data_IF_391202622811
#
_entry.id   IF_391202622811
#
_cell.length_a   1.000
_cell.length_b   1.000
_cell.length_c   1.000
_cell.angle_alpha   90.00
_cell.angle_beta   90.00
_cell.angle_gamma   90.00
#
_symmetry.space_group_name_H-M   'P 1'
#
loop_
_entity.id
_entity.type
_entity.pdbx_description
1 polymer ?
#
# COMPACT_ATOMS: atom_id res chain seq x y z
N UNK A 1 -6.33 -15.52 -19.96
CA UNK A 1 -5.66 -14.38 -19.04
C UNK A 1 -6.59 -13.54 -18.42
N UNK A 2 -7.83 -13.01 -18.48
CA UNK A 2 -8.65 -12.58 -17.34
C UNK A 2 -9.45 -13.22 -16.34
N UNK A 3 -9.58 -14.77 -16.64
CA UNK A 3 -10.20 -15.75 -15.63
C UNK A 3 -8.45 -15.34 -14.64
N UNK A 4 -7.44 -15.98 -14.97
CA UNK A 4 -6.72 -16.19 -14.27
C UNK A 4 -6.27 -15.26 -13.50
N UNK A 5 -6.70 -14.06 -13.72
CA UNK A 5 -6.15 -12.88 -12.89
C UNK A 5 -7.41 -12.84 -12.07
N UNK A 6 -8.34 -12.98 -12.51
CA UNK A 6 -9.67 -12.82 -11.30
C UNK A 6 -9.48 -13.86 -10.35
N UNK A 7 -9.25 -14.67 -10.41
CA UNK A 7 -8.74 -16.13 -9.74
C UNK A 7 -7.58 -16.17 -8.85
N UNK A 8 -6.88 -15.42 -9.20
CA UNK A 8 -5.64 -14.92 -8.16
C UNK A 8 -6.16 -13.84 -7.56
N UNK A 9 -6.77 -12.97 -7.56
CA UNK A 9 -7.01 -12.01 -7.05
C UNK A 9 -8.43 -12.12 -5.69
N UNK A 10 -9.48 -13.32 -6.14
CA UNK A 10 -10.03 -13.58 -5.37
C UNK A 10 -9.36 -14.78 -3.90
N UNK A 11 -8.24 -15.89 -4.53
CA UNK A 11 -7.67 -16.13 -3.57
C UNK A 11 -6.79 -15.51 -2.43
N UNK A 12 -6.04 -14.46 -3.27
CA UNK A 12 -5.12 -13.25 -2.42
C UNK A 12 -6.05 -12.64 -1.22
N UNK A 13 -7.32 -12.03 -2.52
CA UNK A 13 -8.15 -11.19 -1.29
C UNK A 13 -8.86 -12.21 0.29
N UNK A 14 -8.93 -13.46 0.01
CA UNK A 14 -9.55 -14.94 0.71
C UNK A 14 -8.31 -14.70 1.90
N UNK A 15 -7.01 -15.20 1.24
CA UNK A 15 -5.73 -15.01 1.93
C UNK A 15 -5.65 -13.72 2.99
N UNK A 16 -5.35 -12.74 2.32
CA UNK A 16 -5.43 -10.98 3.04
C UNK A 16 -6.11 -11.22 4.46
N UNK A 17 -7.58 -11.59 3.88
CA UNK A 17 -9.00 -11.34 5.08
C UNK A 17 -8.45 -12.22 5.92
N UNK A 18 -7.82 -13.73 6.04
CA UNK A 18 -7.50 -14.53 6.93
C UNK A 18 -6.77 -14.00 7.62
N UNK A 19 -5.40 -13.12 6.79
CA UNK A 19 -4.68 -12.85 7.77
C UNK A 19 -4.70 -11.38 8.55
N UNK A 20 -5.77 -10.68 8.07
CA UNK A 20 -6.02 -9.71 8.95
C UNK A 20 -6.85 -10.29 9.94
N UNK A 21 -7.40 -11.12 10.08
CA UNK A 21 -8.54 -11.57 11.32
C UNK A 21 -8.05 -12.21 12.26
N UNK A 22 -6.51 -12.47 11.87
CA UNK A 22 -6.05 -13.84 12.87
C UNK A 22 -4.51 -13.44 13.72
N UNK A 23 -3.84 -12.25 12.24
CA UNK A 23 -2.76 -12.20 12.70
C UNK A 23 -2.88 -10.29 13.21
N UNK A 24 -3.26 -9.12 12.38
CA UNK A 24 -3.91 -8.07 12.98
C UNK A 24 -3.58 -8.04 14.33
N UNK A 25 -5.21 -8.68 15.08
CA UNK A 25 -5.18 -8.68 16.31
C UNK A 25 -3.66 -9.53 17.20
N UNK A 26 -3.05 -9.97 16.89
CA UNK A 26 -2.13 -10.77 17.59
C UNK A 26 -0.81 -9.69 17.65
N UNK A 27 -0.69 -8.91 16.65
CA UNK A 27 0.31 -7.65 16.49
C UNK A 27 -0.53 -6.34 17.37
N UNK A 28 -1.39 -6.33 17.75
CA UNK A 28 -2.30 -5.12 18.46
C UNK A 28 -2.00 -5.52 19.92
N UNK A 29 -2.41 -6.63 20.17
CA UNK A 29 -1.95 -7.65 21.40
C UNK A 29 -0.36 -7.73 21.82
N UNK A 30 0.30 -7.62 20.84
CA UNK A 30 1.77 -7.83 21.11
C UNK A 30 3.02 -6.77 20.95
N UNK A 31 2.40 -6.12 19.68
CA UNK A 31 3.70 -5.16 19.21
C UNK A 31 2.69 -3.65 19.43
N UNK A 32 3.85 -3.38 21.04
CA UNK A 32 3.64 -1.83 20.98
C UNK A 32 4.30 -0.93 19.61
N UNK A 33 3.85 0.68 19.73
CA UNK A 33 4.01 1.21 18.41
C UNK A 33 5.32 1.98 18.52
N UNK A 34 5.92 1.72 19.04
CA UNK A 34 7.73 1.72 19.07
C UNK A 34 8.15 0.95 18.52
N UNK A 35 7.91 -0.32 18.37
CA UNK A 35 8.29 -1.70 17.82
C UNK A 35 8.27 -1.26 16.31
N UNK A 36 6.87 -1.07 15.87
CA UNK A 36 6.52 -1.08 14.50
C UNK A 36 7.87 -0.76 13.47
N UNK A 37 8.72 0.67 13.32
CA UNK A 37 9.53 1.29 12.53
C UNK A 37 11.21 -0.42 12.69
N UNK A 38 11.44 -1.05 14.01
CA UNK A 38 12.42 -1.89 13.46
C UNK A 38 11.53 -3.26 12.58
N UNK A 39 10.48 -3.65 13.14
CA UNK A 39 9.85 -4.47 12.01
C UNK A 39 10.18 -4.05 10.66
N UNK A 40 9.51 -2.96 9.92
CA UNK A 40 9.48 -2.82 8.96
C UNK A 40 10.54 -2.82 8.66
N UNK A 41 11.70 -2.16 8.87
CA UNK A 41 13.29 -2.22 8.63
C UNK A 41 13.67 -3.70 8.50
N UNK A 42 13.18 -4.54 9.04
CA UNK A 42 13.87 -5.97 9.00
C UNK A 42 12.89 -6.93 7.78
N UNK A 43 12.04 -5.78 7.91
CA UNK A 43 10.96 -6.59 6.68
C UNK A 43 11.81 -6.59 4.98
N UNK A 44 12.03 -7.60 4.27
CA UNK A 44 12.53 -7.90 2.98
C UNK A 44 11.10 -7.20 1.93
N UNK A 45 11.60 -5.71 1.55
CA UNK A 45 10.61 -5.78 0.69
C UNK A 45 10.46 -5.75 -0.84
N UNK A 46 10.51 -7.35 -1.47
CA UNK A 46 10.59 -7.72 -2.73
C UNK A 46 10.36 -6.71 -3.92
N UNK A 47 9.49 -5.60 -3.51
CA UNK A 47 8.65 -4.61 -4.79
C UNK A 47 9.72 -3.87 -5.53
N UNK A 48 10.07 -3.54 -6.18
CA UNK A 48 10.62 -2.38 -7.35
C UNK A 48 10.15 -0.95 -6.60
N UNK A 49 11.25 0.01 -6.90
CA UNK A 49 10.69 1.12 -6.58
C UNK A 49 9.43 2.31 -7.48
N UNK A 50 8.92 1.42 -8.57
CA UNK A 50 7.73 1.62 -9.61
C UNK A 50 6.86 0.71 -8.47
N UNK A 51 6.97 -0.36 -8.24
CA UNK A 51 5.33 -1.28 -7.35
C UNK A 51 5.33 -1.13 -5.99
N UNK A 52 6.54 -0.32 -5.99
CA UNK A 52 6.05 0.34 -4.49
C UNK A 52 5.60 1.80 -3.86
N UNK A 53 5.89 2.38 -5.45
CA UNK A 53 5.32 3.64 -5.39
C UNK A 53 3.58 3.54 -6.35
N UNK A 54 3.40 2.31 -7.10
CA UNK A 54 2.13 1.88 -6.99
C UNK A 54 1.52 1.63 -5.81
N UNK A 55 1.76 0.87 -4.71
CA UNK A 55 1.26 0.35 -3.52
C UNK A 55 1.35 1.19 -2.71
N UNK A 56 1.95 2.48 -2.47
CA UNK A 56 1.67 3.51 -2.00
C UNK A 56 0.59 4.61 -2.41
N UNK A 57 0.35 4.72 -3.76
CA UNK A 57 -0.66 5.19 -4.27
C UNK A 57 -1.85 4.23 -4.40
N UNK A 58 -1.78 2.81 -4.08
CA UNK A 58 -2.79 2.21 -3.67
C UNK A 58 -3.61 2.50 -2.39
N UNK A 59 -2.66 2.56 -1.60
CA UNK A 59 -3.15 2.90 0.02
C UNK A 59 -3.59 4.27 0.17
N UNK A 60 -2.92 5.07 -0.27
CA UNK A 60 -3.55 6.59 0.21
C UNK A 60 -4.74 6.84 -1.05
N UNK A 61 -5.44 5.90 -1.97
CA UNK A 61 -6.53 6.68 -2.72
C UNK A 61 -7.61 5.64 -1.81
N UNK A 62 -7.36 4.44 -1.19
CA UNK A 62 -8.18 3.84 0.10
C UNK A 62 -8.21 5.09 1.46
N UNK A 63 -7.33 5.26 1.67
CA UNK A 63 -7.42 5.84 2.94
C UNK A 63 -8.04 7.33 2.49
N UNK A 64 -8.97 7.80 3.98
CA UNK A 64 -9.38 8.93 4.69
C UNK A 64 -8.09 9.77 5.00
N UNK A 65 -8.88 11.10 4.82
CA UNK A 65 -7.79 12.38 4.96
C UNK A 65 -6.67 12.16 6.11
N UNK A 66 -7.46 11.93 7.58
CA UNK A 66 -6.67 11.91 8.37
C UNK A 66 -5.23 10.25 8.18
N UNK A 67 -6.08 8.87 8.01
CA UNK A 67 -4.87 8.06 7.19
C UNK A 67 -4.04 8.53 6.23
N UNK A 68 -4.58 9.23 5.14
CA UNK A 68 -3.14 9.83 4.03
C UNK A 68 -2.02 10.61 5.14
N UNK A 69 -2.27 11.38 5.87
CA UNK A 69 -1.78 12.17 6.41
C UNK A 69 -0.67 11.26 6.99
N UNK A 70 -1.24 10.26 7.87
CA UNK A 70 -0.22 9.38 8.62
C UNK A 70 0.26 8.65 8.07
N UNK A 71 -0.16 7.74 6.90
CA UNK A 71 1.22 7.15 5.72
C UNK A 71 2.14 7.96 5.48
N UNK A 72 1.92 9.34 4.86
CA UNK A 72 2.58 10.17 4.60
C UNK A 72 3.63 10.20 5.53
N UNK A 73 3.53 10.61 6.50
CA UNK A 73 3.98 11.19 7.64
C UNK A 73 5.25 9.95 7.98
N UNK A 74 4.69 9.07 8.10
CA UNK A 74 5.61 7.87 8.24
C UNK A 74 6.67 7.72 7.11
N UNK A 75 6.39 8.05 5.78
CA UNK A 75 7.83 8.03 5.48
C UNK A 75 8.63 8.67 5.28
N UNK A 76 10.20 8.06 4.68
CA UNK A 76 11.50 9.05 4.86
C UNK A 76 11.08 10.62 3.99
N UNK A 77 11.44 11.62 4.14
CA UNK A 77 11.30 12.86 4.00
C UNK A 77 11.76 12.34 2.28
N UNK A 78 12.41 12.09 1.53
CA UNK A 78 13.09 11.47 0.44
C UNK A 78 11.78 10.89 -0.07
N UNK A 79 11.28 9.99 0.25
CA UNK A 79 10.12 9.66 -0.61
C UNK A 79 9.57 10.25 -0.59
N UNK A 80 8.56 11.10 0.49
CA UNK A 80 7.33 11.59 0.44
C UNK A 80 8.16 13.16 -0.25
N UNK A 81 9.08 13.56 -0.51
CA UNK A 81 9.43 14.88 -1.84
C UNK A 81 9.03 13.84 -3.08
N UNK A 82 9.27 12.70 -3.63
CA UNK A 82 9.36 11.48 -4.42
C UNK A 82 7.92 11.83 -4.96
N UNK A 83 7.21 11.81 -4.00
CA UNK A 83 5.62 11.15 -3.97
C UNK A 83 4.80 12.58 -4.46
N UNK A 84 5.21 13.77 -4.24
CA UNK A 84 5.20 15.12 -4.36
C UNK A 84 5.28 15.25 -5.76
N UNK A 85 6.46 15.25 -6.21
CA UNK A 85 6.70 15.63 -7.07
C UNK A 85 6.66 14.44 -8.52
N UNK A 86 6.44 13.40 -8.43
CA UNK A 86 6.19 12.59 -9.53
C UNK A 86 5.13 11.35 -8.98
N UNK A 87 5.26 11.34 -7.92
CA UNK A 87 4.75 9.61 -7.48
C UNK A 87 3.15 9.37 -7.84
N UNK A 88 2.79 10.65 -7.30
CA UNK A 88 1.15 11.21 -7.56
C UNK A 88 0.93 10.78 -9.28
N UNK A 89 1.50 11.35 -9.70
CA UNK A 89 1.13 11.83 -11.20
C UNK A 89 1.95 10.22 -12.11
N UNK A 90 2.34 9.42 -11.42
CA UNK A 90 2.88 8.38 -11.88
C UNK A 90 1.56 7.33 -11.48
N UNK A 91 1.37 7.04 -10.47
CA UNK A 91 0.25 6.55 -9.98
C UNK A 91 -0.85 6.96 -11.14
N UNK A 92 -1.43 8.22 -10.51
CA UNK A 92 -2.65 8.50 -12.04
C UNK A 92 -2.32 7.78 -12.91
N UNK A 93 -1.10 7.69 -13.97
CA UNK A 93 -1.15 7.22 -15.04
C UNK A 93 -1.39 5.71 -14.97
N UNK A 94 -1.00 5.56 -13.95
CA UNK A 94 -0.61 3.96 -14.27
C UNK A 94 -2.39 3.22 -14.08
N UNK A 95 -3.19 3.97 -13.11
CA UNK A 95 -4.61 3.46 -12.79
C UNK A 95 -5.20 4.27 -14.11
N UNK A 96 -5.06 5.19 -14.80
CA UNK A 96 -5.45 5.35 -16.30
C UNK A 96 -5.22 4.31 -17.17
N UNK A 97 -4.22 3.72 -17.61
CA UNK A 97 -3.54 2.62 -18.41
C UNK A 97 -4.31 1.38 -17.88
N UNK A 98 -4.47 1.45 -16.35
CA UNK A 98 -5.22 0.12 -16.16
C UNK A 98 -6.54 -0.32 -15.80
N UNK A 99 -7.19 1.21 -15.46
CA UNK A 99 -8.49 0.61 -15.39
C UNK A 99 -9.31 1.76 -15.90
N UNK A 100 -8.94 2.84 -17.17
CA UNK A 100 -9.64 3.34 -18.07
C UNK A 100 -9.98 4.52 -17.26
N UNK A 101 -9.99 4.94 -16.48
CA UNK A 101 -10.38 6.29 -15.46
C UNK A 101 -9.67 6.67 -14.75
N UNK A 102 -9.35 7.73 -14.00
CA UNK A 102 -8.74 8.75 -13.06
C UNK A 102 -8.85 8.03 -11.60
N UNK A 103 -7.77 7.90 -10.52
CA UNK A 103 -8.21 7.30 -9.26
C UNK A 103 -9.34 8.23 -8.41
N UNK A 104 -9.98 7.50 -7.99
CA UNK A 104 -10.81 8.81 -6.92
C UNK A 104 -9.81 9.66 -6.47
N UNK A 105 -10.78 10.74 -6.18
CA UNK A 105 -10.49 12.27 -5.10
C UNK A 105 -9.81 11.84 -3.80
#
# INVERSE_FOLDING_TARGET
MAAACRELADAVDAHTTGEERRLLPLLDSHLDDARWPAIAAASTCRLSRRERTLVLGLALEDSCAVDRARLLDGLPRRARWAWRVAGHRRYRAAVVRLRGAPPAA
#
